data_IF_559031432131
#
_entry.id   IF_559031432131
#
_cell.length_a   1.000
_cell.length_b   1.000
_cell.length_c   1.000
_cell.angle_alpha   90.00
_cell.angle_beta   90.00
_cell.angle_gamma   90.00
#
_symmetry.space_group_name_H-M   'P 1'
#
loop_
_entity.id
_entity.type
_entity.pdbx_description
1 polymer ?
#
# COMPACT_ATOMS: atom_id res chain seq x y z
N UNK A 1 7.90 -17.55 -13.27
CA UNK A 1 7.05 -17.12 -12.17
C UNK A 1 6.97 -17.64 -10.81
N UNK A 2 6.81 -16.54 -10.05
CA UNK A 2 7.20 -16.70 -8.34
C UNK A 2 5.81 -17.81 -8.16
N UNK A 3 6.47 -18.94 -7.49
CA UNK A 3 5.60 -19.91 -6.78
C UNK A 3 4.47 -19.04 -5.35
N UNK A 4 3.50 -18.56 -5.68
CA UNK A 4 2.73 -18.24 -4.95
C UNK A 4 1.93 -19.49 -3.80
N UNK A 5 2.64 -18.95 -2.25
CA UNK A 5 1.81 -19.94 -1.76
C UNK A 5 0.53 -19.69 -0.98
N UNK A 6 -0.92 -20.00 -1.62
CA UNK A 6 -2.11 -19.53 -1.76
C UNK A 6 -2.57 -19.45 -0.21
N UNK A 7 -3.46 -19.02 0.85
CA UNK A 7 -3.60 -19.05 1.63
C UNK A 7 -4.86 -20.30 1.94
N UNK A 8 -4.59 -21.01 3.35
CA UNK A 8 -5.71 -22.30 3.09
C UNK A 8 -7.23 -21.85 3.42
N UNK A 9 -7.11 -20.27 3.42
CA UNK A 9 -8.76 -19.91 3.66
C UNK A 9 -8.91 -19.11 2.11
N UNK A 10 -8.10 -19.55 1.23
CA UNK A 10 -9.19 -19.11 -0.44
C UNK A 10 -9.60 -20.69 -0.85
N UNK A 11 -10.86 -20.39 -0.74
CA UNK A 11 -11.43 -22.27 -1.29
C UNK A 11 -10.81 -22.15 -2.51
N UNK A 12 -10.81 -23.29 -2.74
CA UNK A 12 -10.26 -24.00 -4.34
C UNK A 12 -10.76 -23.13 -6.29
N UNK A 13 -12.35 -22.85 -5.78
CA UNK A 13 -12.77 -22.38 -6.55
C UNK A 13 -12.44 -20.98 -6.81
N UNK A 14 -11.68 -20.09 -5.74
CA UNK A 14 -11.13 -18.90 -6.02
C UNK A 14 -9.92 -18.73 -6.08
N UNK A 15 -8.94 -19.67 -6.34
CA UNK A 15 -7.47 -19.62 -6.04
C UNK A 15 -7.16 -19.07 -7.52
N UNK A 16 -7.45 -19.18 -8.80
CA UNK A 16 -7.33 -19.03 -9.68
C UNK A 16 -7.17 -17.32 -9.83
N UNK A 17 -8.58 -16.66 -9.49
CA UNK A 17 -8.54 -15.57 -8.99
C UNK A 17 -7.63 -14.65 -8.38
N UNK A 18 -7.68 -15.15 -6.91
CA UNK A 18 -6.70 -14.39 -6.32
C UNK A 18 -5.39 -14.79 -6.50
N UNK A 19 -4.84 -16.03 -7.05
CA UNK A 19 -3.67 -15.84 -7.60
C UNK A 19 -3.60 -14.67 -8.76
N UNK A 20 -4.47 -14.51 -9.54
CA UNK A 20 -4.58 -13.80 -10.69
C UNK A 20 -4.49 -11.59 -10.42
N UNK A 21 -5.25 -11.55 -8.70
CA UNK A 21 -5.11 -10.50 -8.61
C UNK A 21 -3.37 -9.84 -7.55
N UNK A 22 -3.03 -11.29 -6.91
CA UNK A 22 -2.22 -11.19 -6.60
C UNK A 22 -0.82 -10.74 -7.75
N UNK A 23 -0.59 -11.78 -8.92
CA UNK A 23 0.15 -11.27 -9.76
C UNK A 23 0.22 -9.80 -10.18
N UNK A 24 -1.28 -9.11 -10.75
CA UNK A 24 -1.16 -8.15 -11.08
C UNK A 24 -1.27 -7.10 -9.94
N UNK A 25 -1.05 -7.31 -8.56
CA UNK A 25 -0.72 -6.44 -7.92
C UNK A 25 0.58 -6.18 -7.24
N UNK A 26 1.34 -7.59 -7.63
CA UNK A 26 2.35 -7.76 -7.54
C UNK A 26 3.63 -7.59 -9.07
N UNK A 27 3.21 -7.09 -10.07
CA UNK A 27 3.67 -7.09 -11.66
C UNK A 27 4.39 -8.39 -11.28
N UNK A 28 4.19 -9.59 -10.97
CA UNK A 28 4.62 -11.06 -10.70
C UNK A 28 5.76 -10.87 -9.86
N UNK A 29 6.65 -9.75 -9.85
CA UNK A 29 7.43 -9.95 -8.81
C UNK A 29 7.50 -10.38 -7.19
N UNK A 30 5.93 -10.52 -7.17
CA UNK A 30 6.10 -10.61 -5.33
C UNK A 30 6.14 -9.88 -4.66
N UNK A 31 6.29 -8.18 -4.66
CA UNK A 31 6.30 -7.39 -4.35
C UNK A 31 5.38 -6.22 -4.51
N UNK A 32 4.85 -5.52 -3.83
CA UNK A 32 4.09 -4.25 -3.91
C UNK A 32 4.31 -2.89 -3.68
N UNK A 33 4.18 -1.97 -5.17
CA UNK A 33 4.31 -0.67 -5.21
C UNK A 33 2.84 -0.63 -5.08
N UNK A 34 2.18 0.25 -3.52
CA UNK A 34 0.94 0.50 -3.19
C UNK A 34 0.97 2.21 -3.44
N UNK A 35 -0.31 2.46 -4.10
CA UNK A 35 -0.50 4.21 -4.40
C UNK A 35 -1.14 4.41 -3.44
N UNK A 36 -1.08 4.99 -2.06
CA UNK A 36 -1.91 5.09 -1.04
C UNK A 36 -3.12 6.47 -1.22
N UNK A 37 -3.95 6.63 -1.63
CA UNK A 37 -4.93 7.68 -1.66
C UNK A 37 -6.03 7.86 -0.87
N UNK A 38 -5.99 7.34 0.36
CA UNK A 38 -6.19 6.74 1.59
C UNK A 38 -6.41 8.37 2.79
N UNK A 39 -5.56 8.82 2.52
CA UNK A 39 -5.33 10.10 3.66
C UNK A 39 -6.26 11.19 3.09
N UNK A 40 -7.34 11.23 2.35
CA UNK A 40 -8.20 12.19 1.65
C UNK A 40 -8.99 12.39 3.54
N UNK A 41 -9.42 11.05 4.02
CA UNK A 41 -10.09 10.91 5.44
C UNK A 41 -9.17 11.37 6.07
N UNK A 42 -8.20 10.79 6.80
CA UNK A 42 -7.05 10.84 7.61
C UNK A 42 -6.71 12.08 7.62
N UNK A 43 -6.15 12.54 6.78
CA UNK A 43 -5.38 14.07 6.98
C UNK A 43 -6.41 15.28 6.11
N UNK A 44 -7.77 14.69 5.87
CA UNK A 44 -8.39 15.97 5.77
C UNK A 44 -7.74 16.90 4.31
N UNK A 45 -7.77 17.90 4.15
CA UNK A 45 -7.53 18.85 3.10
C UNK A 45 -5.92 19.20 3.78
N UNK A 46 -5.40 18.86 5.02
CA UNK A 46 -3.94 19.63 4.76
C UNK A 46 -2.65 18.74 3.86
N UNK A 47 -3.04 17.72 3.84
CA UNK A 47 -2.09 16.71 2.81
C UNK A 47 -2.69 17.14 1.16
N UNK A 48 -3.47 17.89 0.83
CA UNK A 48 -4.05 18.01 -0.32
C UNK A 48 -3.78 19.81 -0.60
N UNK A 49 -4.01 20.45 0.11
CA UNK A 49 -3.39 22.01 -0.35
C UNK A 49 -2.55 22.86 0.61
N UNK A 50 -1.66 23.58 -0.29
CA UNK A 50 -0.52 24.54 0.93
C UNK A 50 0.78 24.74 0.38
N UNK A 51 1.44 25.24 0.88
CA UNK A 51 2.65 25.23 0.60
C UNK A 51 3.78 24.21 -0.04
N UNK A 52 4.39 23.76 -0.85
CA UNK A 52 5.39 22.85 -1.33
C UNK A 52 4.22 21.60 -2.09
N UNK A 53 2.95 21.65 -2.09
CA UNK A 53 1.96 20.58 -2.52
C UNK A 53 1.47 21.56 -4.08
N UNK A 54 1.26 20.32 -4.83
CA UNK A 54 1.02 20.79 -6.26
C UNK A 54 -0.46 20.98 -6.02
N UNK A 55 -0.79 22.00 -6.88
CA UNK A 55 -1.87 22.73 -6.88
C UNK A 55 -3.08 21.51 -7.53
N UNK A 56 -2.59 20.33 -8.61
CA UNK A 56 -3.68 19.86 -8.99
C UNK A 56 -4.03 18.63 -7.81
N UNK A 57 -3.32 18.64 -6.86
CA UNK A 57 -3.75 17.78 -5.33
C UNK A 57 -4.83 18.29 -4.92
N UNK A 58 -5.27 19.64 -4.95
CA UNK A 58 -6.70 20.25 -4.31
C UNK A 58 -7.92 19.07 -4.81
N UNK A 59 -7.54 18.69 -6.14
CA UNK A 59 -8.73 17.74 -6.99
C UNK A 59 -8.42 15.83 -6.80
N UNK A 60 -9.36 15.86 -6.42
CA UNK A 60 -9.01 14.18 -5.99
C UNK A 60 -8.77 13.40 -7.42
N UNK A 61 -9.12 13.85 -8.38
CA UNK A 61 -9.40 13.36 -9.81
C UNK A 61 -7.61 12.92 -10.15
N UNK A 62 -6.81 14.42 -9.61
CA UNK A 62 -5.17 14.18 -9.68
C UNK A 62 -4.77 12.43 -8.86
N UNK A 63 -5.25 12.01 -7.84
CA UNK A 63 -5.02 10.58 -7.75
C UNK A 63 -5.25 9.64 -8.51
N UNK A 64 -6.29 9.59 -9.16
CA UNK A 64 -6.56 8.49 -9.90
C UNK A 64 -5.73 8.65 -11.70
N UNK A 65 -5.64 10.34 -12.19
CA UNK A 65 -4.37 10.62 -13.37
C UNK A 65 -2.95 10.06 -12.78
N UNK A 66 -2.43 9.94 -11.47
CA UNK A 66 -1.21 9.17 -11.05
C UNK A 66 -1.61 7.84 -11.00
N UNK A 67 -2.78 7.18 -10.72
CA UNK A 67 -2.76 6.25 -10.48
C UNK A 67 -2.69 5.14 -11.93
N UNK A 68 -3.15 5.91 -13.01
CA UNK A 68 -3.66 5.49 -14.65
C UNK A 68 -2.29 5.11 -15.33
N UNK A 69 -1.73 6.64 -15.24
CA UNK A 69 -0.51 6.60 -15.86
C UNK A 69 1.37 6.43 -14.91
N UNK A 70 1.18 5.64 -13.86
CA UNK A 70 2.16 5.48 -13.04
C UNK A 70 2.08 3.81 -12.94
N UNK A 71 3.60 3.25 -12.97
CA UNK A 71 3.35 1.91 -13.28
C UNK A 71 3.52 1.21 -11.46
N UNK A 72 1.98 1.81 -10.84
CA UNK A 72 1.45 1.22 -9.42
C UNK A 72 1.49 -0.73 -9.63
N UNK A 73 1.25 -1.04 -8.84
CA UNK A 73 0.82 -2.30 -8.18
C UNK A 73 -0.71 -2.29 -7.64
N UNK A 74 -1.10 -1.39 -7.10
CA UNK A 74 -2.51 -1.03 -6.62
C UNK A 74 -2.69 0.10 -6.24
N UNK A 75 -3.97 0.99 -6.55
CA UNK A 75 -4.45 2.19 -6.01
C UNK A 75 -5.46 2.13 -5.10
N UNK A 76 -4.88 2.24 -3.36
CA UNK A 76 -5.21 2.07 -2.24
C UNK A 76 -6.35 3.56 -1.79
N UNK A 77 -7.56 3.34 -1.89
CA UNK A 77 -8.37 4.91 -1.80
C UNK A 77 -9.80 4.28 -1.33
N UNK A 78 -10.61 5.32 -0.67
CA UNK A 78 -12.24 5.00 -0.40
C UNK A 78 -12.83 4.83 -1.63
N UNK A 79 -14.26 3.54 -1.51
CA UNK A 79 -15.26 3.21 -2.35
C UNK A 79 -16.01 4.50 -2.83
N UNK A 80 -16.05 5.60 -1.95
CA UNK A 80 -16.98 7.20 -2.78
C UNK A 80 -16.40 7.51 -3.83
N UNK A 81 -14.93 7.60 -3.78
CA UNK A 81 -14.02 8.01 -4.73
C UNK A 81 -14.01 7.34 -6.12
N UNK A 82 -13.67 6.16 -5.84
CA UNK A 82 -14.13 4.97 -7.42
C UNK A 82 -15.27 5.04 -7.60
N UNK A 83 -16.05 5.45 -7.26
CA UNK A 83 -17.34 5.05 -7.75
C UNK A 83 -17.54 6.35 -8.51
N UNK A 84 -17.12 7.79 -8.09
CA UNK A 84 -17.30 8.57 -8.91
C UNK A 84 -16.44 8.77 -9.98
N UNK A 85 -15.20 8.44 -9.87
CA UNK A 85 -14.00 8.33 -11.06
C UNK A 85 -13.56 7.18 -11.96
N UNK A 86 -14.04 6.06 -11.73
CA UNK A 86 -13.63 4.49 -11.70
C UNK A 86 -13.45 4.45 -13.49
N UNK A 87 -15.51 5.12 -13.71
CA UNK A 87 -15.49 5.06 -14.98
C UNK A 87 -14.58 5.68 -15.97
N UNK A 88 -13.91 6.70 -15.68
CA UNK A 88 -12.87 7.14 -16.85
C UNK A 88 -11.75 6.63 -16.38
N UNK A 89 -11.32 5.58 -15.22
CA UNK A 89 -10.24 5.07 -15.14
C UNK A 89 -10.24 3.72 -14.63
N UNK A 90 -10.88 2.85 -16.32
CA UNK A 90 -11.25 1.44 -15.73
C UNK A 90 -9.93 0.56 -15.48
N UNK A 91 -9.11 0.99 -15.79
CA UNK A 91 -8.19 -0.28 -16.21
C UNK A 91 -6.98 0.01 -15.10
N UNK A 92 -7.09 0.86 -14.34
CA UNK A 92 -6.51 1.36 -12.73
C UNK A 92 -6.75 0.42 -11.82
N UNK A 93 -5.82 -0.54 -10.95
CA UNK A 93 -5.68 -1.82 -10.47
C UNK A 93 -6.63 -0.99 -9.04
N UNK A 94 -7.65 -1.65 -8.26
CA UNK A 94 -7.80 -0.46 -7.27
C UNK A 94 -7.98 -1.81 -6.09
N UNK A 95 -7.31 -1.05 -4.57
CA UNK A 95 -7.80 -1.60 -3.35
C UNK A 95 -8.79 -0.88 -2.55
N UNK A 96 -10.02 -1.46 -2.37
CA UNK A 96 -10.45 -0.57 -1.28
C UNK A 96 -10.69 -0.64 -0.22
N UNK A 97 -10.50 1.10 0.32
CA UNK A 97 -10.01 1.01 2.09
C UNK A 97 -11.39 0.82 2.64
N UNK A 98 -11.15 0.11 3.14
CA UNK A 98 -12.82 -0.24 4.26
C UNK A 98 -13.34 0.37 5.44
N UNK A 99 -12.22 1.15 6.27
CA UNK A 99 -12.02 1.89 6.90
C UNK A 99 -11.20 3.22 7.02
N UNK A 100 -11.52 4.01 7.56
CA UNK A 100 -10.99 5.19 7.94
C UNK A 100 -11.39 5.91 9.22
N UNK A 101 -10.42 7.22 9.83
CA UNK A 101 -11.17 8.12 10.77
C UNK A 101 -10.23 9.38 10.32
N UNK A 102 -10.80 10.32 10.91
CA UNK A 102 -10.02 11.85 10.84
C UNK A 102 -9.21 11.74 11.94
N UNK A 103 -8.00 13.15 11.48
CA UNK A 103 -7.04 13.25 12.71
C UNK A 103 -7.59 14.48 13.54
N UNK A 104 -8.57 14.97 13.53
CA UNK A 104 -9.39 16.21 14.35
C UNK A 104 -9.02 15.64 16.07
N UNK A 105 -9.50 14.13 16.22
CA UNK A 105 -9.47 14.06 17.57
C UNK A 105 -8.20 13.58 17.77
N UNK A 106 -7.51 14.08 18.94
CA UNK A 106 -5.70 13.56 19.48
C UNK A 106 -5.69 12.62 20.29
N UNK A 107 -7.10 12.02 20.37
CA UNK A 107 -7.03 11.09 21.35
C UNK A 107 -6.63 9.75 21.48
N UNK A 108 -5.70 9.53 21.52
CA UNK A 108 -4.94 8.03 20.75
C UNK A 108 -5.24 6.97 21.39
N UNK A 109 -5.52 6.44 22.94
CA UNK A 109 -6.42 5.85 23.50
C UNK A 109 -7.64 5.28 22.93
N UNK A 110 -8.27 6.03 22.54
CA UNK A 110 -9.32 5.60 22.07
C UNK A 110 -9.66 5.94 20.65
N UNK A 111 -8.50 5.25 19.63
CA UNK A 111 -8.48 5.07 18.17
C UNK A 111 -9.95 3.95 18.24
N UNK A 112 -10.32 4.32 17.21
CA UNK A 112 -11.33 3.25 16.40
C UNK A 112 -11.27 3.58 14.91
N UNK A 113 -10.97 2.97 14.33
CA UNK A 113 -11.39 2.75 12.98
C UNK A 113 -12.30 2.07 12.29
N UNK A 114 -13.30 1.92 12.61
CA UNK A 114 -14.31 1.15 12.02
C UNK A 114 -15.06 0.91 10.83
N UNK A 115 -14.94 -0.55 9.84
CA UNK A 115 -15.38 -0.49 8.85
C UNK A 115 -16.58 0.32 8.43
N UNK A 116 -16.54 0.76 7.32
CA UNK A 116 -18.18 1.46 6.56
C UNK A 116 -18.46 0.89 5.56
N UNK A 117 -17.95 -0.30 4.94
CA UNK A 117 -18.06 -1.09 4.11
C UNK A 117 -18.28 -2.56 4.77
N UNK A 118 -18.64 -3.88 4.63
CA UNK A 118 -18.21 -4.59 4.35
C UNK A 118 -17.77 -5.67 2.81
N UNK A 119 -17.29 -6.80 3.16
CA UNK A 119 -16.35 -6.91 1.82
C UNK A 119 -17.55 -7.56 0.76
N UNK A 120 -18.59 -7.64 1.30
CA UNK A 120 -19.79 -7.91 0.50
C UNK A 120 -19.99 -6.95 -0.69
N UNK A 121 -20.19 -5.87 0.30
CA UNK A 121 -20.24 -4.44 -0.74
C UNK A 121 -19.44 -4.31 -2.02
N UNK A 122 -17.95 -4.71 -1.48
CA UNK A 122 -16.99 -4.25 -1.84
C UNK A 122 -17.03 -5.38 -3.59
N UNK A 123 -17.93 -6.82 -3.32
CA UNK A 123 -17.87 -7.96 -4.29
C UNK A 123 -18.81 -7.34 -5.00
N UNK A 124 -19.82 -7.07 -4.93
CA UNK A 124 -21.01 -6.37 -5.44
C UNK A 124 -20.70 -5.12 -6.01
N UNK A 125 -19.98 -4.26 -5.81
CA UNK A 125 -19.61 -3.35 -6.67
C UNK A 125 -18.72 -3.26 -7.72
N UNK A 126 -17.47 -4.37 -7.25
CA UNK A 126 -16.46 -5.20 -8.34
C UNK A 126 -17.77 -5.70 -9.52
N UNK A 127 -18.71 -6.46 -9.24
CA UNK A 127 -19.55 -7.23 -10.20
C UNK A 127 -20.29 -6.00 -11.41
N UNK A 128 -20.68 -5.01 -10.54
CA UNK A 128 -21.95 -4.40 -10.80
C UNK A 128 -20.69 -3.26 -11.38
N UNK A 129 -19.77 -2.73 -11.52
CA UNK A 129 -18.93 -2.14 -12.10
C UNK A 129 -17.89 -2.41 -13.40
N UNK A 130 -17.24 -3.84 -12.90
CA UNK A 130 -16.63 -4.20 -14.13
C UNK A 130 -14.55 -3.52 -13.79
N UNK A 131 -14.62 -3.27 -13.01
CA UNK A 131 -13.52 -2.57 -12.68
C UNK A 131 -12.49 -3.54 -12.33
N UNK A 132 -11.45 -3.05 -12.31
CA UNK A 132 -9.99 -4.20 -11.55
C UNK A 132 -10.07 -3.98 -10.00
N UNK A 133 -10.54 -4.58 -9.24
CA UNK A 133 -10.47 -4.32 -7.67
C UNK A 133 -10.12 -5.53 -7.39
N UNK A 134 -8.94 -5.53 -6.81
CA UNK A 134 -7.86 -6.43 -6.46
C UNK A 134 -7.84 -6.89 -4.91
N UNK A 135 -8.53 -6.39 -4.16
CA UNK A 135 -8.54 -6.09 -2.45
C UNK A 135 -8.93 -5.35 -2.02
N UNK A 136 -9.03 -5.53 -1.06
CA UNK A 136 -9.69 -4.55 0.22
C UNK A 136 -8.36 -4.12 1.49
N UNK A 137 -8.57 -3.10 1.95
CA UNK A 137 -7.29 -2.58 2.86
C UNK A 137 -8.07 -2.78 4.05
N UNK A 138 -7.30 -2.69 5.14
CA UNK A 138 -8.01 -1.87 6.68
C UNK A 138 -7.03 -1.44 7.75
N UNK A 139 -7.57 -0.78 8.53
CA UNK A 139 -6.55 -0.40 9.08
C UNK A 139 -6.52 -0.60 10.79
N UNK A 140 -5.62 -1.07 11.08
CA UNK A 140 -5.48 -1.30 12.82
C UNK A 140 -5.01 -0.58 13.43
N UNK A 141 -5.02 -0.35 14.93
CA UNK A 141 -4.22 0.58 15.83
C UNK A 141 -4.46 -0.39 16.98
N UNK A 142 -3.14 -0.65 17.09
CA UNK A 142 -2.41 -1.65 18.54
C UNK A 142 -2.46 -0.60 19.89
N UNK A 143 -2.49 -0.96 20.80
CA UNK A 143 -1.75 -0.48 21.73
C UNK A 143 -3.32 0.30 22.69
N UNK A 144 -4.50 0.43 22.17
CA UNK A 144 -5.94 1.40 22.48
C UNK A 144 -6.68 0.34 23.27
N UNK A 145 -8.07 1.34 23.41
CA UNK A 145 -8.88 0.39 24.50
C UNK A 145 -9.54 -0.24 23.56
N UNK A 146 -9.70 0.27 21.81
CA UNK A 146 -10.26 -0.24 20.71
C UNK A 146 -9.96 -1.55 19.99
N UNK A 147 -8.99 -1.72 20.57
CA UNK A 147 -7.61 -2.66 19.91
C UNK A 147 -8.34 -4.16 19.67
N UNK A 148 -8.95 -4.77 20.36
CA UNK A 148 -9.46 -6.13 20.29
C UNK A 148 -10.90 -6.22 19.52
N UNK A 149 -12.06 -4.63 19.20
CA UNK A 149 -12.73 -4.74 18.57
C UNK A 149 -12.54 -5.03 16.87
N UNK A 150 -11.29 -3.93 16.95
CA UNK A 150 -10.59 -3.88 15.50
C UNK A 150 -9.96 -5.14 14.93
N UNK A 151 -9.22 -5.78 15.96
CA UNK A 151 -8.64 -6.77 15.46
C UNK A 151 -9.65 -8.29 15.16
N UNK A 152 -10.76 -8.10 16.06
CA UNK A 152 -11.67 -8.68 15.52
C UNK A 152 -12.21 -8.59 14.18
N UNK A 153 -12.41 -7.70 13.80
CA UNK A 153 -13.18 -6.93 12.37
C UNK A 153 -12.46 -7.24 11.22
N UNK A 154 -10.93 -6.91 11.65
CA UNK A 154 -9.67 -7.05 10.66
C UNK A 154 -9.82 -8.81 10.26
N UNK A 155 -10.04 -9.47 11.34
CA UNK A 155 -10.20 -10.89 10.59
C UNK A 155 -11.03 -11.36 10.19
N UNK A 156 -12.28 -10.83 10.35
CA UNK A 156 -12.86 -11.32 9.11
C UNK A 156 -13.18 -10.94 7.95
N UNK A 157 -12.39 -9.52 8.35
CA UNK A 157 -12.32 -8.92 6.59
C UNK A 157 -11.26 -9.19 5.88
N UNK A 158 -10.51 -10.00 6.26
CA UNK A 158 -8.96 -11.11 5.65
C UNK A 158 -9.91 -12.28 5.20
N UNK A 159 -10.64 -13.05 6.36
CA UNK A 159 -11.68 -14.25 6.12
C UNK A 159 -12.37 -14.19 4.64
N UNK A 160 -13.18 -12.84 4.72
CA UNK A 160 -13.82 -12.83 3.71
C UNK A 160 -13.46 -12.61 2.43
N UNK A 161 -12.05 -11.64 2.32
CA UNK A 161 -11.75 -11.14 1.34
C UNK A 161 -11.18 -12.28 0.70
N UNK A 162 -10.47 -13.24 1.76
CA UNK A 162 -9.53 -15.03 0.57
C UNK A 162 -11.21 -15.31 0.43
N UNK A 163 -11.95 -15.92 0.77
CA UNK A 163 -13.52 -16.10 0.75
C UNK A 163 -13.86 -16.09 -0.90
N UNK A 164 -13.68 -14.29 -1.37
CA UNK A 164 -13.66 -14.22 -2.59
C UNK A 164 -12.60 -13.78 -3.76
N UNK A 165 -11.69 -14.01 -3.36
CA UNK A 165 -10.37 -14.64 -4.19
C UNK A 165 -9.40 -13.09 -3.99
N UNK A 166 -9.80 -11.96 -3.27
CA UNK A 166 -9.57 -10.66 -3.31
C UNK A 166 -8.26 -10.97 -1.76
N UNK A 167 -7.65 -9.79 -2.40
CA UNK A 167 -6.51 -9.75 -1.12
C UNK A 167 -6.52 -9.10 -0.13
N UNK A 168 -6.05 -9.13 0.84
CA UNK A 168 -6.15 -8.35 2.26
C UNK A 168 -4.67 -7.88 2.61
N UNK A 169 -4.68 -6.70 2.33
CA UNK A 169 -3.56 -5.26 2.87
C UNK A 169 -4.22 -4.98 4.29
N UNK A 170 -3.50 -5.09 5.47
CA UNK A 170 -3.71 -4.35 6.44
C UNK A 170 -2.63 -3.30 6.94
N UNK A 171 -2.77 -2.49 7.58
CA UNK A 171 -2.54 -0.81 7.72
C UNK A 171 -2.44 -1.51 9.23
N UNK A 172 -1.22 -1.46 9.74
CA UNK A 172 -0.77 -2.07 11.10
C UNK A 172 0.10 -0.53 11.74
N UNK A 173 -0.85 0.13 12.86
CA UNK A 173 -0.26 0.92 13.44
C UNK A 173 0.10 0.68 15.14
N UNK A 174 0.93 -0.08 15.33
CA UNK A 174 1.03 0.63 16.97
C UNK A 174 0.97 1.82 17.11
N UNK A 175 -0.29 2.26 18.19
CA UNK A 175 -0.41 3.52 18.92
C UNK A 175 -1.14 3.36 19.78
N UNK A 176 -1.08 3.80 20.99
CA UNK A 176 -1.26 4.43 21.80
C UNK A 176 -0.62 5.67 22.96
N UNK A 177 -1.00 5.62 23.66
CA UNK A 177 -0.47 6.72 25.46
C UNK A 177 0.70 6.31 25.45
N UNK A 178 0.86 4.74 25.66
CA UNK A 178 2.40 4.27 26.15
C UNK A 178 3.23 3.60 25.30
N UNK A 179 2.88 3.68 23.75
CA UNK A 179 3.30 3.08 22.96
C UNK A 179 4.15 4.29 22.01
N UNK A 180 5.52 3.46 21.96
CA UNK A 180 6.34 4.07 20.98
C UNK A 180 6.45 3.63 19.76
N UNK A 181 5.70 3.95 18.71
CA UNK A 181 5.68 3.84 17.63
C UNK A 181 6.58 3.54 16.46
N UNK A 182 8.01 4.06 16.98
CA UNK A 182 8.98 4.27 16.31
C UNK A 182 10.00 3.06 16.62
N UNK A 183 9.83 2.41 17.78
CA UNK A 183 10.84 1.26 18.59
C UNK A 183 10.29 0.04 17.05
N UNK A 184 11.46 -0.42 16.50
CA UNK A 184 11.29 -1.48 15.51
C UNK A 184 10.99 -2.57 16.54
N UNK A 185 11.18 -3.28 17.76
CA UNK A 185 10.31 -4.42 17.79
C UNK A 185 9.02 -4.10 18.10
N UNK A 186 8.36 -3.28 18.29
CA UNK A 186 6.75 -2.81 17.97
C UNK A 186 6.54 -3.19 17.32
N UNK A 187 6.81 -2.15 16.27
CA UNK A 187 6.55 -2.79 14.62
C UNK A 187 6.56 -3.83 14.62
N UNK A 188 7.28 -4.79 14.85
CA UNK A 188 7.47 -6.62 14.24
C UNK A 188 6.40 -6.92 15.41
N UNK A 189 6.02 -6.58 16.34
CA UNK A 189 4.63 -7.23 16.63
C UNK A 189 3.49 -6.64 16.05
N UNK A 190 3.47 -5.86 16.06
CA UNK A 190 2.25 -5.42 15.06
C UNK A 190 2.28 -6.18 13.90
N UNK A 191 3.80 -6.54 13.05
CA UNK A 191 3.68 -7.08 11.40
C UNK A 191 3.45 -8.72 11.73
N UNK A 192 3.77 -9.55 13.22
CA UNK A 192 3.27 -10.72 13.82
C UNK A 192 2.11 -10.54 14.19
N UNK A 193 1.05 -9.69 14.16
CA UNK A 193 -0.13 -9.32 14.48
C UNK A 193 -1.02 -9.98 12.91
N UNK A 194 -0.50 -8.76 12.34
CA UNK A 194 -0.92 -8.89 11.13
C UNK A 194 -0.52 -10.35 10.07
N UNK A 195 0.43 -10.69 10.81
CA UNK A 195 0.57 -12.41 9.85
C UNK A 195 -0.13 -13.58 10.54
N UNK A 196 -0.49 -13.12 12.26
CA UNK A 196 -1.46 -13.84 12.45
C UNK A 196 -3.08 -14.41 12.51
N UNK A 197 -3.52 -12.52 12.15
CA UNK A 197 -4.78 -12.27 11.12
C UNK A 197 -4.87 -13.16 9.64
N UNK A 198 -3.81 -13.50 9.12
CA UNK A 198 -3.53 -14.17 7.66
C UNK A 198 -3.57 -13.12 6.46
N UNK A 199 -3.15 -11.89 6.90
CA UNK A 199 -3.22 -10.75 6.21
C UNK A 199 -2.06 -11.21 4.48
N UNK A 200 -2.37 -10.65 3.58
CA UNK A 200 -1.08 -11.18 2.57
C UNK A 200 0.01 -9.89 2.64
N UNK A 201 -0.83 -8.77 2.63
CA UNK A 201 0.40 -7.85 3.04
C UNK A 201 -0.06 -6.71 4.51
N UNK A 202 1.16 -6.01 4.74
CA UNK A 202 1.19 -5.68 6.16
C UNK A 202 1.79 -4.44 5.84
N UNK A 203 1.31 -2.85 6.33
CA UNK A 203 1.59 -1.34 5.72
C UNK A 203 1.81 -1.43 7.17
N UNK A 204 3.24 -0.98 7.46
CA UNK A 204 3.90 -0.68 8.65
C UNK A 204 4.60 0.70 8.47
N UNK A 205 4.74 1.35 9.64
CA UNK A 205 5.71 2.42 9.80
C UNK A 205 7.04 1.83 9.51
N UNK A 206 8.13 2.82 9.23
CA UNK A 206 9.56 2.70 8.92
C UNK A 206 9.95 3.75 9.70
N UNK A 207 10.75 3.65 10.47
CA UNK A 207 11.64 4.77 11.30
C UNK A 207 12.70 5.06 10.27
N UNK A 208 12.31 6.41 9.62
CA UNK A 208 13.58 7.11 9.14
C UNK A 208 14.37 8.13 10.48
N UNK A 209 15.32 7.60 10.57
CA UNK A 209 16.71 7.88 11.44
C UNK A 209 17.96 8.50 10.28
N UNK A 210 17.46 9.65 10.47
CA UNK A 210 18.82 10.12 9.23
C UNK A 210 20.79 10.01 10.11
N UNK A 211 20.69 9.67 11.20
CA UNK A 211 21.71 9.90 11.92
C UNK A 211 22.09 7.84 12.19
N UNK A 212 21.14 7.00 11.75
CA UNK A 212 21.52 5.80 12.40
C UNK A 212 21.07 4.86 11.07
N UNK A 213 22.28 4.47 10.23
CA UNK A 213 22.22 3.57 9.07
C UNK A 213 22.24 1.92 9.80
N UNK A 214 21.72 1.79 11.02
CA UNK A 214 21.63 0.49 11.49
C UNK A 214 19.67 0.47 11.58
N UNK A 215 19.34 1.23 11.55
CA UNK A 215 17.71 1.26 11.11
C UNK A 215 17.53 -0.07 10.49
N UNK A 216 18.26 -0.17 8.82
CA UNK A 216 17.43 -0.80 8.16
C UNK A 216 17.94 -2.13 8.45
N UNK A 217 18.86 -2.71 8.88
CA UNK A 217 19.33 -4.27 9.44
C UNK A 217 18.14 -4.49 10.69
N UNK A 218 18.04 -3.72 11.28
CA UNK A 218 17.44 -3.77 12.38
C UNK A 218 16.11 -3.96 11.89
N UNK A 219 15.68 -3.86 10.91
CA UNK A 219 14.10 -3.63 10.38
C UNK A 219 13.90 -5.34 10.09
N UNK A 220 14.96 -5.67 9.89
CA UNK A 220 14.81 -7.14 9.41
C UNK A 220 13.83 -8.01 10.36
N UNK A 221 13.63 -7.63 11.80
CA UNK A 221 13.23 -8.16 13.27
C UNK A 221 11.52 -8.24 12.87
N UNK A 222 11.22 -7.14 11.77
CA UNK A 222 9.78 -6.72 11.19
C UNK A 222 9.51 -7.76 10.08
N UNK A 223 10.32 -8.11 9.09
CA UNK A 223 9.92 -8.66 8.28
C UNK A 223 10.24 -10.12 8.26
N UNK A 224 11.18 -10.65 9.74
CA UNK A 224 11.03 -11.86 9.83
C UNK A 224 9.62 -12.56 10.88
N UNK A 225 9.45 -11.42 11.50
CA UNK A 225 8.21 -11.40 12.28
C UNK A 225 6.87 -11.66 12.00
N UNK A 226 7.01 -11.04 10.41
CA UNK A 226 5.44 -10.89 9.08
C UNK A 226 5.50 -12.49 8.88
N UNK A 227 6.74 -13.27 9.18
CA UNK A 227 6.60 -14.64 8.04
C UNK A 227 6.82 -14.35 6.92
N UNK A 228 5.33 -15.55 6.35
CA UNK A 228 4.47 -15.20 4.97
C UNK A 228 3.81 -13.79 4.61
N UNK A 229 3.28 -13.30 5.44
CA UNK A 229 2.64 -11.92 5.22
C UNK A 229 3.95 -10.81 4.56
N UNK A 230 3.65 -9.95 3.48
CA UNK A 230 4.67 -9.41 3.12
C UNK A 230 4.70 -7.87 3.84
N UNK A 231 5.43 -7.42 4.30
CA UNK A 231 5.60 -6.11 4.53
C UNK A 231 6.26 -5.18 3.54
N UNK A 232 4.93 -4.21 3.62
CA UNK A 232 5.34 -2.98 2.81
C UNK A 232 5.55 -1.85 3.85
N UNK A 233 6.54 -0.92 3.64
CA UNK A 233 7.08 -0.01 4.24
C UNK A 233 6.41 1.46 3.77
N UNK A 234 6.02 2.18 4.86
CA UNK A 234 5.19 3.73 4.33
C UNK A 234 6.30 4.56 4.08
N UNK A 235 6.19 5.49 3.46
CA UNK A 235 6.79 6.01 2.38
C UNK A 235 7.09 7.68 3.12
N UNK A 236 6.28 7.99 4.20
CA UNK A 236 6.14 8.99 5.30
C UNK A 236 5.95 10.47 4.58
N UNK A 237 6.46 11.30 5.41
CA UNK A 237 5.96 12.54 4.27
C UNK A 237 6.59 12.98 3.32
N UNK A 238 6.62 14.36 2.66
CA UNK A 238 6.99 14.03 1.43
C UNK A 238 8.20 14.91 1.34
N UNK A 239 9.33 14.40 0.63
CA UNK A 239 10.96 13.93 0.65
C UNK A 239 11.22 14.80 -0.35
N UNK A 240 12.78 14.60 -0.85
CA UNK A 240 13.46 14.51 -1.55
C UNK A 240 13.36 13.44 -2.56
N UNK A 241 13.12 13.58 -3.81
CA UNK A 241 12.75 12.07 -4.48
C UNK A 241 13.78 10.94 -4.35
N UNK A 242 15.21 11.93 -4.44
CA UNK A 242 15.98 11.15 -4.72
C UNK A 242 16.80 10.63 -3.27
N UNK A 243 16.51 10.91 -2.33
CA UNK A 243 16.71 10.18 -0.98
C UNK A 243 15.61 9.35 -0.58
N UNK A 244 14.19 9.48 -1.32
CA UNK A 244 13.03 8.04 -1.37
C UNK A 244 13.66 7.15 -2.19
N UNK A 245 13.91 7.53 -3.19
CA UNK A 245 14.14 6.39 -3.59
C UNK A 245 15.64 5.34 -3.33
N UNK A 246 16.63 6.06 -2.75
CA UNK A 246 17.88 4.89 -1.79
C UNK A 246 17.19 4.53 -0.58
N UNK A 247 16.02 4.98 0.08
CA UNK A 247 15.37 4.58 1.18
C UNK A 247 14.51 3.66 0.86
N UNK A 248 14.04 3.35 -0.70
CA UNK A 248 13.10 2.23 -0.72
C UNK A 248 14.02 1.14 -1.17
N UNK A 249 15.34 1.47 -1.97
CA UNK A 249 16.53 0.55 -2.04
C UNK A 249 17.15 0.02 -0.81
N UNK A 250 17.06 0.80 0.05
CA UNK A 250 17.53 -0.11 1.44
C UNK A 250 16.58 -0.54 1.85
N UNK A 251 15.20 -0.35 1.77
CA UNK A 251 14.08 -1.10 2.09
C UNK A 251 13.52 -2.25 1.63
N UNK A 252 14.08 -2.60 0.39
CA UNK A 252 13.94 -3.99 -0.67
C UNK A 252 15.33 -4.66 -0.23
N UNK A 253 16.96 -4.34 -0.27
CA UNK A 253 17.45 -5.06 0.16
C UNK A 253 18.23 -5.33 1.23
N UNK A 254 18.11 -4.22 2.08
CA UNK A 254 18.99 -3.91 3.15
C UNK A 254 17.66 -5.09 4.05
N UNK A 255 16.62 -4.24 4.78
CA UNK A 255 15.28 -5.03 5.77
C UNK A 255 14.66 -5.88 4.96
N UNK A 256 15.11 -6.13 4.13
CA UNK A 256 14.11 -7.46 3.13
C UNK A 256 12.17 -7.29 3.19
N UNK A 257 12.32 -5.49 2.94
CA UNK A 257 10.62 -5.51 2.86
C UNK A 257 10.29 -6.01 1.37
N UNK A 258 8.85 -6.16 1.03
CA UNK A 258 8.23 -6.67 0.04
C UNK A 258 7.38 -5.90 -0.62
N UNK A 259 7.88 -4.26 -0.11
CA UNK A 259 7.39 -3.18 -0.77
C UNK A 259 7.20 -2.28 -0.45
N UNK A 260 6.66 -1.33 -0.84
CA UNK A 260 6.15 0.66 -0.35
C UNK A 260 5.40 1.21 -0.54
N UNK A 261 4.46 1.51 0.45
CA UNK A 261 3.40 1.80 0.13
C UNK A 261 3.72 3.64 0.52
N UNK A 262 3.21 4.35 -0.50
CA UNK A 262 3.60 5.83 -1.02
C UNK A 262 2.48 6.61 -1.19
N UNK A 263 1.94 7.26 -0.47
CA UNK A 263 1.12 8.70 -1.03
C UNK A 263 1.49 10.37 -1.17
N UNK A 264 1.75 11.06 -0.09
CA UNK A 264 1.93 12.58 -0.37
C UNK A 264 3.04 12.51 -0.99
N UNK A 265 4.56 11.36 -1.22
CA UNK A 265 5.44 11.18 -1.71
C UNK A 265 5.29 11.24 -3.64
N UNK A 266 4.16 10.94 -3.63
CA UNK A 266 2.96 10.82 -5.32
C UNK A 266 2.50 12.34 -5.33
N UNK A 267 1.74 12.27 -4.88
CA UNK A 267 0.31 12.99 -4.79
C UNK A 267 0.74 14.64 -4.88
N UNK A 268 1.14 14.83 -4.16
CA UNK A 268 1.58 16.16 -3.59
C UNK A 268 2.83 16.62 -4.23
N UNK A 269 3.13 15.62 -5.65
CA UNK A 269 3.94 16.27 -7.05
C UNK A 269 3.15 16.94 -7.99
N UNK A 270 3.35 17.86 -8.95
CA UNK A 270 2.98 17.86 -10.48
C UNK A 270 2.86 16.24 -10.94
N UNK A 271 1.98 15.88 -11.78
CA UNK A 271 1.56 14.80 -12.56
C UNK A 271 3.09 13.98 -12.81
N UNK A 272 3.32 14.71 -14.03
CA UNK A 272 5.02 14.52 -14.31
C UNK A 272 5.63 13.59 -13.74
N UNK A 273 6.32 14.31 -12.30
CA UNK A 273 7.18 14.12 -11.51
C UNK A 273 6.91 13.10 -10.40
N UNK A 274 5.61 13.12 -10.25
CA UNK A 274 5.08 11.83 -9.59
C UNK A 274 5.20 10.31 -10.48
N UNK A 275 4.66 10.86 -11.95
CA UNK A 275 5.19 9.37 -12.80
C UNK A 275 5.99 9.12 -12.86
N UNK A 276 7.67 9.92 -12.60
CA UNK A 276 9.24 9.63 -12.84
C UNK A 276 9.25 8.97 -11.61
N UNK A 277 8.94 9.55 -10.43
CA UNK A 277 9.36 9.03 -9.63
C UNK A 277 8.54 7.45 -8.72
N UNK A 278 7.60 7.34 -9.19
CA UNK A 278 6.50 6.25 -9.40
C UNK A 278 7.21 4.96 -10.42
N UNK A 279 8.18 5.57 -11.24
CA UNK A 279 8.78 4.80 -12.00
C UNK A 279 9.96 4.00 -11.86
N UNK A 280 10.73 5.21 -11.23
CA UNK A 280 12.38 5.27 -10.51
C UNK A 280 12.10 3.92 -9.32
N UNK A 281 10.64 4.09 -8.46
CA UNK A 281 10.26 3.33 -7.43
C UNK A 281 9.91 1.65 -7.90
N UNK A 282 9.09 1.61 -9.02
CA UNK A 282 8.72 0.38 -9.57
C UNK A 282 9.87 -0.28 -10.09
N UNK A 283 11.10 0.33 -10.84
CA UNK A 283 12.21 -0.34 -11.04
C UNK A 283 13.01 -1.35 -9.97
N UNK A 284 13.56 -0.81 -8.70
CA UNK A 284 13.61 -0.93 -7.57
C UNK A 284 12.35 -2.24 -6.86
N UNK A 285 11.58 -1.76 -6.64
CA UNK A 285 10.20 -2.34 -6.14
C UNK A 285 9.91 -4.02 -6.81
N UNK A 286 9.68 -3.93 -8.39
CA UNK A 286 9.28 -4.80 -8.66
C UNK A 286 10.31 -5.23 -9.64
N UNK A 287 10.85 -4.77 -10.40
CA UNK A 287 12.34 -5.13 -11.25
C UNK A 287 14.09 -5.57 -10.47
N UNK A 288 13.95 -5.10 -9.64
CA UNK A 288 15.28 -5.53 -8.74
C UNK A 288 16.18 -4.93 -9.32
N UNK A 289 16.01 -3.80 -9.89
CA UNK A 289 17.35 -2.63 -10.26
C UNK A 289 18.16 -2.31 -9.43
N UNK A 290 19.28 -1.53 -9.59
CA UNK A 290 20.06 -1.17 -8.58
C UNK A 290 19.33 0.87 -8.56
N UNK A 291 20.28 1.02 -7.52
CA UNK A 291 20.04 2.49 -6.95
C UNK A 291 20.28 3.30 -7.89
N UNK A 292 21.23 3.10 -8.78
CA UNK A 292 21.90 3.86 -9.91
C UNK A 292 21.19 3.71 -10.75
N UNK A 293 20.72 2.79 -11.61
CA UNK A 293 19.48 2.90 -12.66
C UNK A 293 18.13 3.69 -12.11
N UNK A 294 18.02 3.09 -11.41
CA UNK A 294 16.45 3.86 -10.50
C UNK A 294 16.71 5.89 -10.74
N UNK A 295 18.07 6.37 -10.02
CA UNK A 295 18.25 7.43 -10.47
C UNK A 295 18.65 7.99 -11.45
N UNK A 296 18.84 7.06 -12.52
CA UNK A 296 19.46 7.86 -13.84
C UNK A 296 17.80 7.76 -14.70
N UNK A 297 16.98 7.05 -14.23
CA UNK A 297 15.51 6.86 -15.23
C UNK A 297 14.81 8.14 -14.60
N UNK A 298 14.64 8.26 -12.88
CA UNK A 298 14.27 9.52 -12.07
C UNK A 298 14.84 10.88 -12.96
N UNK A 299 16.05 10.96 -13.00
CA UNK A 299 17.19 12.05 -13.63
C UNK A 299 16.90 12.41 -15.05
N UNK A 300 16.20 11.79 -16.02
CA UNK A 300 15.92 11.52 -17.44
C UNK A 300 16.91 10.48 -18.12
N UNK A 301 18.28 10.89 -17.64
CA UNK A 301 19.56 10.25 -18.13
C UNK A 301 19.41 8.68 -18.98
N UNK A 302 18.37 8.18 -18.52
CA UNK A 302 18.05 6.78 -18.76
C UNK A 302 16.31 6.52 -19.20
N UNK A 303 16.38 6.39 -20.50
CA UNK A 303 14.97 6.02 -21.17
C UNK A 303 14.21 4.69 -20.31
N UNK A 304 13.41 4.01 -20.02
CA UNK A 304 13.20 2.90 -20.01
C UNK A 304 12.24 2.71 -21.13
N UNK A 305 12.83 1.57 -22.23
CA UNK A 305 11.48 1.06 -23.18
C UNK A 305 10.38 0.40 -22.59
N UNK A 306 9.43 1.18 -22.88
CA UNK A 306 8.11 1.23 -22.33
C UNK A 306 7.59 0.02 -22.86
N UNK A 307 7.58 -1.49 -22.27
CA UNK A 307 6.97 -2.66 -22.43
C UNK A 307 5.92 -2.49 -22.17
N UNK A 308 4.92 -2.22 -22.69
CA UNK A 308 3.72 -1.77 -22.54
C UNK A 308 2.84 -2.70 -21.68
N UNK A 309 1.97 -2.24 -20.70
CA UNK A 309 1.31 -3.29 -19.79
C UNK A 309 0.53 -4.19 -20.46
N UNK A 310 0.15 -4.09 -21.64
CA UNK A 310 -0.22 -5.52 -22.91
C UNK A 310 0.40 -6.49 -23.09
N UNK A 311 1.98 -6.63 -22.71
CA UNK A 311 2.60 -7.78 -23.08
C UNK A 311 2.50 -8.55 -21.91
N UNK A 312 2.29 -8.20 -21.09
CA UNK A 312 2.17 -9.28 -20.00
C UNK A 312 0.41 -9.72 -19.93
N UNK A 313 -0.40 -9.22 -20.63
CA UNK A 313 -1.37 -9.99 -20.54
C UNK A 313 -1.96 -10.88 -21.58
N UNK A 314 -0.52 -11.16 -22.35
CA UNK A 314 -0.87 -12.15 -23.50
C UNK A 314 -0.52 -13.28 -23.89
N UNK A 315 -0.32 -13.50 -22.64
CA UNK A 315 0.17 -15.26 -22.01
C UNK A 315 -1.17 -16.36 -21.35
N UNK A 316 -2.12 -15.16 -21.39
CA UNK A 316 -3.15 -16.47 -21.06
C UNK A 316 -4.59 -17.23 -21.89
#
# INVERSE_FOLDING_TARGET
MLEIKIPLTVPLSKQREYRKNFNLATAGSGSLLLFAGDQKVEHLNNDFSGSGIAKEDGNPEHLFQIAAAAPIGVFATHLGLIAHYGADYPKVPYLVKLNGRTNLSKNTDQLLSKAWLSVDDVVDFKRQSNLNILGVGYTVYLGGEQETKMLKEASEIVREAHKNGLLAVIWMYPRGKNVNEDNIHTIAGGAGVAAALGADFVKVKYPYDKKNKTAAVDFKEVTSAAGRTRVICVGGNKQEAKELIAYAYSQKHISLSQGLAIGRNLHQRPLHDAILLATALALIINHDATLEDALAVYSGKKKIERHRHSDFLGLF
#
